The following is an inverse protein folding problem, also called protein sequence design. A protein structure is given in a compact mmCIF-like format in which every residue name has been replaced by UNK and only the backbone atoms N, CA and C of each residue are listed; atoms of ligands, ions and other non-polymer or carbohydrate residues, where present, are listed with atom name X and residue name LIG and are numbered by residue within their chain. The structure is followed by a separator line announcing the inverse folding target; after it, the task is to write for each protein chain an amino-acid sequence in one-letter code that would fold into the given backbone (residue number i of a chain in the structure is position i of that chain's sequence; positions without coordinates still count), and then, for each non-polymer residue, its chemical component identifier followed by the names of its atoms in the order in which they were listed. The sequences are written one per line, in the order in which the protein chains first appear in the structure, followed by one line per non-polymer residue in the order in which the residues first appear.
data_IF_279867980171
#
_entry.id   IF_279867980171
#
_cell.length_a   1.000
_cell.length_b   1.000
_cell.length_c   1.000
_cell.angle_alpha   90.00
_cell.angle_beta   90.00
_cell.angle_gamma   90.00
#
_symmetry.space_group_name_H-M   'P 1'
#
loop_
_entity.id
_entity.type
_entity.pdbx_description
1 polymer ?
#
# COMPACT_ATOMS: atom_id res chain seq x y z
N UNK A 1 6.56 26.22 30.05
CA UNK A 1 6.31 25.10 31.48
C UNK A 1 5.43 24.29 30.02
N UNK A 2 4.08 24.41 29.68
CA UNK A 2 3.94 23.49 28.67
C UNK A 2 4.68 23.15 27.15
N UNK A 3 5.80 23.92 26.96
CA UNK A 3 6.65 23.56 25.76
C UNK A 3 7.29 22.76 26.01
N UNK A 4 8.12 22.64 27.36
CA UNK A 4 8.94 21.25 28.59
C UNK A 4 8.46 20.58 28.24
N UNK A 5 7.48 20.25 28.65
CA UNK A 5 6.26 18.98 28.79
C UNK A 5 6.22 18.01 27.41
N UNK A 6 6.32 19.21 26.38
CA UNK A 6 5.53 18.67 25.18
C UNK A 6 7.03 18.46 24.37
N UNK A 7 7.93 18.94 24.78
CA UNK A 7 9.55 18.51 24.45
C UNK A 7 10.20 17.52 24.97
N UNK A 8 9.83 17.22 26.40
CA UNK A 8 9.68 15.65 26.67
C UNK A 8 9.29 14.07 26.66
N UNK A 9 7.57 14.43 25.85
CA UNK A 9 6.86 13.68 25.13
C UNK A 9 7.70 13.45 24.08
N UNK A 10 7.96 14.44 23.13
CA UNK A 10 8.41 14.16 21.66
C UNK A 10 9.86 13.43 21.59
N UNK A 11 10.80 13.84 22.84
CA UNK A 11 11.82 13.08 22.72
C UNK A 11 12.03 11.94 23.26
N UNK A 12 11.25 11.49 24.15
CA UNK A 12 10.53 9.98 24.58
C UNK A 12 9.43 8.91 23.26
N UNK A 13 8.98 9.92 22.18
CA UNK A 13 8.06 9.35 20.98
C UNK A 13 9.75 8.89 19.90
N UNK A 14 10.61 9.95 20.09
CA UNK A 14 11.66 9.48 18.97
C UNK A 14 12.21 8.62 19.52
N UNK A 15 12.93 8.65 20.45
CA UNK A 15 14.11 7.43 21.42
C UNK A 15 13.22 6.25 21.43
N UNK A 16 11.57 6.13 21.51
CA UNK A 16 11.21 5.18 21.34
C UNK A 16 11.39 4.44 19.84
N UNK A 17 11.56 5.06 19.13
CA UNK A 17 11.40 5.03 17.53
C UNK A 17 12.84 4.18 17.38
N UNK A 18 14.33 5.41 17.29
CA UNK A 18 15.31 5.01 17.52
C UNK A 18 15.91 3.80 17.98
N UNK A 19 15.16 2.49 17.45
CA UNK A 19 16.03 1.35 18.29
C UNK A 19 17.96 0.76 17.61
N UNK A 20 18.06 1.89 17.10
CA UNK A 20 19.27 1.61 16.53
C UNK A 20 20.25 2.86 16.46
N UNK A 21 21.48 2.56 16.91
CA UNK A 21 22.48 3.55 16.93
C UNK A 21 23.51 4.03 15.97
N UNK A 22 23.19 3.19 14.69
CA UNK A 22 23.85 3.59 13.13
C UNK A 22 22.50 4.65 12.26
N UNK A 23 23.98 5.34 11.16
CA UNK A 23 23.51 5.75 10.12
C UNK A 23 22.18 4.92 9.54
N UNK A 24 21.06 5.18 9.26
CA UNK A 24 20.12 4.39 9.03
C UNK A 24 20.23 4.06 7.18
N UNK A 25 20.82 3.12 6.60
CA UNK A 25 20.64 3.02 5.19
C UNK A 25 19.31 3.72 4.12
N UNK A 26 19.46 4.11 3.37
CA UNK A 26 17.84 4.47 2.59
C UNK A 26 17.07 3.45 2.75
N UNK A 27 15.71 3.46 2.67
CA UNK A 27 14.24 2.35 3.08
C UNK A 27 14.83 1.68 1.58
N UNK A 28 14.62 2.54 0.49
CA UNK A 28 15.30 1.94 -0.79
C UNK A 28 16.83 0.37 -0.61
N UNK A 29 18.12 1.17 0.08
CA UNK A 29 19.08 0.13 -0.08
C UNK A 29 18.61 -0.89 1.01
N UNK A 30 17.90 -0.74 1.91
CA UNK A 30 17.52 -1.83 2.75
C UNK A 30 16.29 -3.03 1.91
N UNK A 31 15.93 -2.43 0.86
CA UNK A 31 14.86 -2.94 0.25
C UNK A 31 16.15 -4.04 -0.65
N UNK A 32 16.66 -3.53 -1.38
CA UNK A 32 17.45 -3.92 -2.26
C UNK A 32 18.28 -4.94 -1.70
N UNK A 33 19.39 -4.46 -0.72
CA UNK A 33 19.84 -5.52 0.50
C UNK A 33 18.91 -7.01 0.68
N UNK A 34 18.05 -6.71 0.93
CA UNK A 34 16.31 -8.12 1.19
C UNK A 34 16.68 -8.95 0.06
N UNK A 35 16.35 -7.74 -1.34
CA UNK A 35 16.44 -8.76 -2.43
C UNK A 35 17.45 -9.65 -3.02
N UNK A 36 19.05 -9.06 -3.01
CA UNK A 36 20.38 -9.80 -2.79
C UNK A 36 20.12 -11.05 -1.77
N UNK A 37 19.72 -10.73 -0.49
CA UNK A 37 20.05 -11.50 0.36
C UNK A 37 18.88 -12.81 0.03
N UNK A 38 17.73 -12.86 -0.63
CA UNK A 38 16.35 -13.69 -0.74
C UNK A 38 17.33 -14.89 -1.85
N UNK A 39 18.28 -14.29 -2.81
CA UNK A 39 18.43 -15.46 -3.53
C UNK A 39 18.24 -15.77 -4.97
N UNK A 40 16.86 -15.44 -4.78
CA UNK A 40 15.30 -15.86 -6.00
C UNK A 40 15.90 -14.41 -6.92
N UNK A 41 15.82 -14.99 -7.73
CA UNK A 41 15.68 -13.70 -8.88
C UNK A 41 14.68 -12.92 -9.00
N UNK A 42 14.53 -11.84 -8.01
CA UNK A 42 13.32 -10.73 -8.50
C UNK A 42 13.02 -10.05 -9.66
N UNK A 43 12.29 -10.13 -10.51
CA UNK A 43 12.16 -9.87 -11.77
C UNK A 43 11.97 -8.45 -12.41
N UNK A 44 11.35 -7.54 -11.02
CA UNK A 44 11.44 -6.44 -11.28
C UNK A 44 12.04 -5.14 -11.24
N UNK A 45 12.26 -4.28 -12.34
CA UNK A 45 13.01 -2.74 -11.71
C UNK A 45 12.22 -2.08 -11.05
N UNK A 46 13.01 -1.74 -9.92
CA UNK A 46 12.24 -0.61 -8.62
C UNK A 46 12.39 0.84 -9.04
N UNK A 47 11.62 1.73 -9.13
CA UNK A 47 11.35 3.01 -8.81
C UNK A 47 10.62 3.69 -8.11
N UNK A 48 10.96 4.48 -7.02
CA UNK A 48 10.36 5.51 -6.21
C UNK A 48 9.80 6.80 -6.73
N UNK A 49 8.58 6.76 -6.57
CA UNK A 49 7.81 8.32 -6.42
C UNK A 49 8.01 9.04 -5.72
N UNK A 50 9.16 9.98 -5.58
CA UNK A 50 8.97 10.97 -4.79
C UNK A 50 8.17 11.77 -3.63
N UNK A 51 6.90 11.95 -4.40
CA UNK A 51 5.58 12.69 -4.06
C UNK A 51 4.82 11.83 -3.40
N UNK A 52 4.74 10.74 -3.29
CA UNK A 52 4.06 9.90 -2.64
C UNK A 52 4.36 8.68 -1.60
N UNK A 53 3.49 8.32 -0.47
CA UNK A 53 3.96 7.26 0.16
C UNK A 53 4.03 5.69 -0.72
N UNK A 54 4.58 5.94 -2.20
CA UNK A 54 4.31 4.69 -2.85
C UNK A 54 5.65 3.93 -3.80
N UNK A 55 6.25 3.16 -4.39
CA UNK A 55 6.76 2.35 -4.62
C UNK A 55 6.28 1.98 -5.84
N UNK A 56 7.23 2.10 -7.02
CA UNK A 56 6.49 1.37 -8.77
C UNK A 56 7.93 0.14 -9.08
N UNK A 57 6.84 -0.74 -8.96
CA UNK A 57 8.17 -1.96 -9.78
C UNK A 57 7.45 -2.29 -11.25
N UNK A 58 8.56 -2.53 -12.05
CA UNK A 58 8.50 -2.71 -13.57
C UNK A 58 8.99 -3.89 -14.04
N UNK A 59 8.00 -4.52 -14.94
CA UNK A 59 8.88 -5.39 -15.91
C UNK A 59 8.39 -5.29 -17.17
N UNK A 60 9.47 -6.52 -18.02
CA UNK A 60 8.52 -6.91 -19.23
C UNK A 60 8.20 -8.04 -18.99
N UNK A 61 7.44 -8.68 -19.76
CA UNK A 61 7.13 -9.97 -20.06
C UNK A 61 6.28 -10.45 -21.41
N UNK A 62 6.98 -11.64 -22.07
CA UNK A 62 6.30 -11.80 -23.70
C UNK A 62 5.73 -10.92 -24.03
N UNK A 63 6.32 -9.52 -23.94
CA UNK A 63 5.75 -8.04 -24.76
C UNK A 63 4.54 -7.27 -24.13
N UNK A 64 4.06 -7.86 -22.53
CA UNK A 64 3.57 -7.27 -21.97
C UNK A 64 4.41 -6.56 -21.71
N UNK A 65 4.37 -5.29 -20.87
CA UNK A 65 4.65 -4.40 -20.01
C UNK A 65 3.21 -4.85 -18.30
N UNK A 66 4.33 -5.12 -17.18
CA UNK A 66 4.00 -5.12 -15.78
C UNK A 66 4.39 -4.03 -15.52
N UNK A 67 3.78 -3.36 -14.66
CA UNK A 67 3.71 -2.61 -13.94
C UNK A 67 2.81 -2.67 -12.08
N UNK A 68 3.30 -2.13 -11.40
CA UNK A 68 3.14 -2.56 -9.84
C UNK A 68 3.15 -1.63 -8.96
N UNK A 69 2.19 -0.66 -8.51
CA UNK A 69 2.53 0.66 -7.56
C UNK A 69 1.89 -0.07 -6.36
N UNK A 70 2.65 0.11 -5.69
CA UNK A 70 2.26 -0.62 -3.80
C UNK A 70 2.66 1.09 -3.28
N UNK A 71 1.22 1.02 -2.17
CA UNK A 71 1.27 1.93 -1.33
C UNK A 71 0.77 1.87 -0.24
N UNK A 72 0.79 2.52 1.01
CA UNK A 72 -0.03 2.05 2.36
C UNK A 72 -1.27 2.39 1.85
N UNK A 73 -2.22 1.40 2.57
CA UNK A 73 -3.74 2.24 3.24
C UNK A 73 -3.73 3.14 3.50
N UNK A 74 -4.50 4.71 3.12
CA UNK A 74 -4.63 5.67 4.00
C UNK A 74 -5.58 4.77 5.12
N UNK A 75 -4.54 5.22 6.16
CA UNK A 75 -5.17 4.65 7.86
C UNK A 75 -5.90 5.99 7.87
N UNK A 76 -7.43 5.66 7.46
CA UNK A 76 -8.71 6.09 8.61
C UNK A 76 -8.22 5.34 9.46
N UNK A 77 -7.77 6.16 10.66
CA UNK A 77 -7.76 5.36 12.16
C UNK A 77 -9.52 5.60 12.00
N UNK A 78 -10.36 4.31 12.14
CA UNK A 78 -11.56 4.46 12.68
C UNK A 78 -12.07 5.41 14.00
N UNK A 79 -12.67 6.20 13.57
CA UNK A 79 -13.89 7.31 13.90
C UNK A 79 -14.22 8.75 13.45
N UNK A 80 -15.51 8.73 12.55
CA UNK A 80 -16.35 9.81 12.27
C UNK A 80 -14.85 10.81 11.64
N UNK A 81 -14.95 11.05 10.02
CA UNK A 81 -15.25 11.90 9.28
C UNK A 81 -14.70 11.05 7.91
N UNK A 82 -15.71 11.30 7.24
CA UNK A 82 -16.20 11.79 5.96
C UNK A 82 -15.97 13.45 6.12
N UNK A 83 -14.67 13.42 4.85
CA UNK A 83 -14.98 14.64 4.19
C UNK A 83 -13.78 14.56 2.95
N UNK A 84 -14.08 14.28 2.27
CA UNK A 84 -13.67 14.85 1.03
C UNK A 84 -14.54 14.56 -0.50
N UNK A 85 -15.87 14.28 0.03
CA UNK A 85 -16.92 14.73 -1.28
C UNK A 85 -17.90 15.92 -0.99
N UNK A 86 -17.58 16.96 -0.88
CA UNK A 86 -18.37 18.53 -1.09
C UNK A 86 -19.60 17.81 -1.61
N UNK A 87 -20.82 18.06 -0.81
CA UNK A 87 -22.08 18.29 -0.60
C UNK A 87 -23.26 17.37 -1.89
N UNK A 88 -24.29 16.81 -1.31
CA UNK A 88 -25.40 17.36 -1.02
C UNK A 88 -26.33 16.14 0.15
N UNK A 89 -27.17 16.69 0.79
CA UNK A 89 -28.44 16.21 1.93
C UNK A 89 -28.51 14.87 1.21
N UNK A 90 -28.82 13.91 1.99
CA UNK A 90 -30.46 13.39 2.23
C UNK A 90 -30.50 12.14 3.53
N UNK A 91 -30.84 12.39 4.27
CA UNK A 91 -31.48 12.03 6.04
C UNK A 91 -31.56 10.72 6.44
N UNK A 92 -30.54 10.85 7.59
CA UNK A 92 -30.64 9.37 8.36
C UNK A 92 -32.30 8.62 8.52
N UNK A 93 -31.90 7.24 8.80
CA UNK A 93 -32.82 6.45 9.42
C UNK A 93 -31.96 5.52 10.36
N UNK A 94 -31.84 5.68 11.75
CA UNK A 94 -31.61 4.45 12.53
C UNK A 94 -31.61 3.21 12.97
N UNK A 95 -30.91 2.19 13.35
CA UNK A 95 -31.25 1.70 14.71
C UNK A 95 -29.55 1.33 15.31
N UNK A 96 -29.33 1.61 16.45
CA UNK A 96 -28.34 1.37 17.37
C UNK A 96 -28.45 -0.47 17.75
N UNK A 97 -27.13 -1.46 17.85
CA UNK A 97 -27.09 -2.17 18.75
C UNK A 97 -25.70 -2.65 18.77
N UNK A 98 -25.02 -2.13 19.92
CA UNK A 98 -24.07 -2.33 20.78
C UNK A 98 -24.23 -3.71 20.90
N UNK A 99 -23.35 -4.78 21.24
CA UNK A 99 -22.76 -5.78 21.42
C UNK A 99 -21.09 -5.90 21.20
N UNK A 100 -20.56 -6.17 22.78
CA UNK A 100 -18.93 -6.52 22.99
C UNK A 100 -18.39 -7.78 22.11
N UNK A 101 -17.25 -7.80 21.10
CA UNK A 101 -16.78 -9.06 21.58
C UNK A 101 -15.05 -9.21 21.10
N UNK A 102 -14.52 -9.01 22.32
CA UNK A 102 -12.97 -9.16 22.70
C UNK A 102 -11.35 -9.09 21.77
N UNK A 103 -10.87 -8.60 22.32
CA UNK A 103 -9.49 -9.06 21.97
C UNK A 103 -8.48 -9.88 21.25
N UNK A 104 -8.56 -9.86 20.11
CA UNK A 104 -7.81 -10.91 19.16
C UNK A 104 -6.32 -10.09 18.77
N UNK A 105 -5.52 -10.07 19.69
CA UNK A 105 -4.31 -9.34 19.81
C UNK A 105 -3.47 -9.75 17.94
N UNK A 106 -4.13 -10.85 17.31
CA UNK A 106 -3.56 -11.12 16.11
C UNK A 106 -4.08 -10.12 15.21
N UNK A 107 -5.23 -9.85 14.94
CA UNK A 107 -5.80 -9.03 14.01
C UNK A 107 -5.16 -8.16 13.64
N UNK A 108 -4.96 -6.99 14.65
CA UNK A 108 -4.60 -5.32 14.52
C UNK A 108 -2.90 -5.90 13.89
N UNK A 109 -2.08 -6.62 14.17
CA UNK A 109 -0.74 -6.77 13.67
C UNK A 109 -0.93 -6.82 11.85
N UNK A 110 -1.95 -7.83 11.70
CA UNK A 110 -2.28 -8.30 10.42
C UNK A 110 -2.41 -7.18 9.44
N UNK A 111 -3.71 -6.56 9.87
CA UNK A 111 -3.98 -5.16 9.55
C UNK A 111 -2.85 -4.20 9.58
N UNK A 112 -1.54 -4.07 10.14
CA UNK A 112 -0.71 -2.97 10.44
C UNK A 112 0.02 -3.20 8.64
N UNK A 113 0.55 -4.57 8.58
CA UNK A 113 1.02 -5.02 7.18
C UNK A 113 0.37 -5.02 5.89
N UNK A 114 -0.89 -4.23 5.81
CA UNK A 114 -1.71 -4.46 4.63
C UNK A 114 -1.00 -3.79 3.63
N UNK A 115 -1.07 -3.96 2.36
CA UNK A 115 -0.99 -3.07 1.45
C UNK A 115 -1.48 -2.70 0.10
N UNK A 116 -1.91 -1.56 -0.23
CA UNK A 116 -2.58 -1.21 -1.46
C UNK A 116 -1.60 -1.52 -2.84
N UNK A 117 -1.89 -2.49 -3.08
CA UNK A 117 -1.40 -2.72 -4.85
C UNK A 117 -2.27 -2.26 -6.35
N UNK A 118 -2.02 -1.53 -7.24
CA UNK A 118 -2.34 -0.79 -8.24
C UNK A 118 -1.56 -2.19 -9.39
N UNK A 119 -2.13 -3.51 -9.92
CA UNK A 119 -1.52 -3.54 -10.82
C UNK A 119 -2.09 -3.09 -12.15
N UNK A 120 -0.96 -3.31 -13.17
CA UNK A 120 -1.78 -2.84 -14.76
C UNK A 120 -0.48 -3.80 -15.64
N UNK A 121 -1.51 -4.68 -16.46
CA UNK A 121 -0.81 -5.21 -17.35
C UNK A 121 -0.99 -4.52 -18.40
N UNK A 122 -0.03 -4.46 -19.51
CA UNK A 122 -0.61 -3.64 -20.43
C UNK A 122 -0.02 -4.40 -21.77
N UNK A 123 -0.24 -4.33 -23.05
CA UNK A 123 -0.18 -5.43 -24.27
C UNK A 123 0.43 -3.86 -25.21
N UNK A 124 0.79 -4.76 -25.97
CA UNK A 124 1.31 -4.36 -27.70
C UNK A 124 0.39 -3.42 -28.07
N UNK A 125 -0.84 -3.70 -28.33
CA UNK A 125 -2.38 -3.45 -28.89
C UNK A 125 -2.55 -2.04 -28.33
N UNK A 126 -1.66 -1.40 -27.00
CA UNK A 126 -2.81 -0.54 -26.13
C UNK A 126 -3.88 -0.97 -25.35
N UNK A 127 -4.21 -2.06 -25.19
CA UNK A 127 -4.60 -2.92 -24.43
C UNK A 127 -4.18 -3.07 -23.04
N UNK A 128 -5.61 -2.74 -21.77
CA UNK A 128 -4.69 -2.96 -20.38
C UNK A 128 -5.95 -3.72 -19.91
N UNK A 129 -5.49 -4.12 -18.58
CA UNK A 129 -6.27 -5.07 -17.70
C UNK A 129 -5.17 -4.96 -16.25
N UNK A 130 -6.10 -3.93 -15.57
CA UNK A 130 -5.61 -3.34 -13.98
C UNK A 130 -6.66 -3.84 -12.71
N UNK A 131 -5.83 -4.23 -11.86
CA UNK A 131 -6.32 -4.61 -10.27
C UNK A 131 -6.02 -3.84 -9.52
N UNK A 132 -6.92 -3.54 -8.87
CA UNK A 132 -6.47 -3.42 -7.86
C UNK A 132 -7.46 -4.34 -6.33
N UNK A 133 -5.98 -4.33 -5.88
CA UNK A 133 -5.72 -5.32 -4.57
C UNK A 133 -5.45 -5.03 -3.38
N UNK A 134 -5.79 -6.06 -2.50
CA UNK A 134 -4.89 -5.77 -0.86
C UNK A 134 -3.96 -6.90 -1.43
N UNK A 135 -2.85 -6.79 -0.29
CA UNK A 135 -1.39 -7.81 -0.20
C UNK A 135 -1.45 -7.72 1.34
N UNK A 136 -1.32 -8.97 1.80
CA UNK A 136 -0.54 -9.46 2.98
C UNK A 136 1.06 -9.64 2.74
N UNK A 137 1.41 -10.10 3.76
CA UNK A 137 3.27 -10.66 3.44
C UNK A 137 3.19 -12.32 2.73
N UNK A 138 1.99 -12.80 2.52
CA UNK A 138 1.98 -14.19 2.07
C UNK A 138 0.84 -14.46 0.76
N UNK A 139 0.04 -13.58 0.91
CA UNK A 139 -1.17 -13.78 -0.43
C UNK A 139 -1.80 -11.91 -0.19
N UNK A 140 -2.05 -12.13 -1.72
CA UNK A 140 -3.23 -11.43 -2.26
C UNK A 140 -4.53 -11.50 -2.55
N UNK A 141 -5.25 -10.42 -2.19
CA UNK A 141 -6.81 -10.51 -2.60
C UNK A 141 -7.01 -9.10 -3.54
N UNK A 142 -7.71 -9.90 -4.81
CA UNK A 142 -8.50 -9.12 -5.56
C UNK A 142 -9.67 -8.33 -5.13
N UNK A 143 -9.74 -6.93 -5.17
CA UNK A 143 -10.81 -6.42 -4.72
C UNK A 143 -11.55 -5.78 -6.08
N UNK A 144 -11.03 -5.16 -7.45
CA UNK A 144 -11.80 -5.12 -8.40
C UNK A 144 -11.02 -4.65 -9.76
N UNK A 145 -11.34 -5.11 -10.97
CA UNK A 145 -10.90 -5.20 -11.87
C UNK A 145 -11.16 -4.13 -13.25
N UNK A 146 -10.69 -3.80 -13.79
CA UNK A 146 -10.77 -2.86 -14.87
C UNK A 146 -9.87 -3.54 -15.91
N UNK A 147 -10.84 -3.09 -17.31
CA UNK A 147 -9.96 -3.97 -18.96
C UNK A 147 -10.49 -1.93 -19.49
N UNK A 148 -8.83 -1.29 -19.88
CA UNK A 148 -9.24 -0.78 -20.67
C UNK A 148 -8.46 -0.97 -22.41
N UNK A 149 -9.59 -0.47 -23.32
CA UNK A 149 -9.36 -1.09 -24.57
C UNK A 149 -9.65 0.05 -25.52
N UNK A 150 -8.76 0.21 -26.79
CA UNK A 150 -9.51 1.07 -27.77
C UNK A 150 -10.35 1.21 -28.72
N UNK A 151 -11.55 1.63 -29.10
CA UNK A 151 -12.10 1.59 -30.15
C UNK A 151 -12.11 1.85 -31.12
N UNK A 152 -12.75 1.28 -32.03
CA UNK A 152 -12.49 1.37 -33.85
C UNK A 152 -12.44 3.08 -34.03
N UNK A 153 -12.74 4.08 -32.91
CA UNK A 153 -12.41 5.50 -32.99
C UNK A 153 -11.37 5.91 -32.54
N UNK A 154 -10.39 4.74 -32.25
CA UNK A 154 -8.86 5.14 -31.19
C UNK A 154 -9.50 5.74 -29.90
N UNK A 155 -10.54 6.17 -29.63
CA UNK A 155 -11.08 6.34 -27.98
C UNK A 155 -10.53 5.43 -26.65
N UNK A 156 -10.57 5.52 -25.97
CA UNK A 156 -10.16 4.74 -24.70
C UNK A 156 -11.49 4.45 -24.04
N UNK A 157 -11.64 3.25 -23.75
CA UNK A 157 -13.17 2.58 -23.16
C UNK A 157 -12.36 1.63 -21.76
N UNK A 158 -13.43 2.24 -20.71
CA UNK A 158 -12.66 1.44 -19.55
C UNK A 158 -14.57 0.39 -19.08
N UNK A 159 -14.08 -0.79 -18.72
CA UNK A 159 -15.32 -1.92 -18.38
C UNK A 159 -14.42 -2.17 -16.97
N UNK A 160 -15.38 -2.03 -16.20
CA UNK A 160 -15.31 -2.43 -14.83
C UNK A 160 -16.51 -3.45 -14.49
N UNK A 161 -15.43 -4.66 -13.97
CA UNK A 161 -15.84 -5.49 -13.50
C UNK A 161 -15.94 -5.80 -11.50
N UNK A 162 -16.91 -6.58 -11.38
CA UNK A 162 -17.32 -6.66 -9.88
C UNK A 162 -16.81 -8.14 -9.77
N UNK A 163 -15.27 -8.37 -9.03
CA UNK A 163 -14.51 -9.16 -9.03
C UNK A 163 -15.40 -10.21 -8.11
N UNK A 164 -16.08 -9.92 -7.04
CA UNK A 164 -16.73 -11.09 -6.51
C UNK A 164 -18.05 -11.50 -6.71
N UNK A 165 -18.22 -11.08 -8.09
CA UNK A 165 -19.38 -11.49 -8.90
C UNK A 165 -18.73 -12.65 -9.64
N UNK A 166 -17.66 -12.88 -10.31
CA UNK A 166 -17.32 -13.44 -11.29
C UNK A 166 -16.94 -15.07 -10.28
N UNK A 167 -17.22 -16.12 -11.46
CA UNK A 167 -17.12 -17.69 -10.95
C UNK A 167 -15.46 -17.71 -10.17
N UNK A 168 -16.09 -18.86 -9.47
CA UNK A 168 -14.72 -18.93 -8.33
C UNK A 168 -13.56 -19.21 -8.72
N UNK A 169 -13.76 -20.36 -9.92
CA UNK A 169 -12.22 -20.75 -10.64
C UNK A 169 -11.64 -19.59 -11.35
N UNK A 170 -12.69 -18.71 -11.80
CA UNK A 170 -11.84 -17.67 -12.29
C UNK A 170 -11.64 -16.39 -11.46
N UNK A 171 -11.59 -16.42 -10.40
CA UNK A 171 -11.25 -15.40 -9.83
C UNK A 171 -9.69 -16.10 -8.81
N UNK A 172 -9.79 -17.50 -8.71
CA UNK A 172 -8.21 -18.00 -8.16
C UNK A 172 -7.65 -17.98 -9.80
N UNK A 173 -8.12 -18.21 -11.09
CA UNK A 173 -7.09 -18.08 -11.92
C UNK A 173 -6.52 -16.61 -11.98
N UNK A 174 -7.07 -15.54 -11.93
CA UNK A 174 -6.53 -14.11 -11.93
C UNK A 174 -5.26 -14.05 -11.02
N UNK A 175 -5.17 -14.53 -9.32
CA UNK A 175 -4.84 -14.80 -8.41
C UNK A 175 -3.18 -15.40 -9.13
N UNK A 176 -3.49 -16.63 -9.55
CA UNK A 176 -2.33 -17.52 -10.65
C UNK A 176 -1.90 -16.43 -11.73
N UNK A 177 -2.65 -15.91 -12.63
CA UNK A 177 -2.28 -14.94 -13.48
C UNK A 177 -1.32 -13.83 -13.18
N UNK A 178 -1.69 -13.25 -12.07
CA UNK A 178 -0.65 -12.21 -11.50
C UNK A 178 0.79 -12.70 -10.87
N UNK A 179 0.47 -13.95 -10.01
CA UNK A 179 1.46 -14.96 -9.67
C UNK A 179 2.47 -15.14 -10.76
N UNK A 180 1.57 -15.59 -11.73
CA UNK A 180 2.87 -15.87 -12.88
C UNK A 180 3.84 -14.44 -13.83
N UNK A 181 3.21 -13.38 -13.46
CA UNK A 181 3.76 -12.33 -13.48
C UNK A 181 4.70 -11.62 -13.02
N UNK A 182 4.54 -12.63 -11.88
CA UNK A 182 6.11 -11.91 -10.59
C UNK A 182 5.11 -11.39 -8.79
N UNK A 183 4.36 -11.25 -9.70
CA UNK A 183 3.62 -10.81 -8.27
C UNK A 183 2.91 -11.89 -7.33
N UNK A 184 4.31 -12.21 -6.45
CA UNK A 184 4.44 -13.53 -5.63
C UNK A 184 4.10 -13.43 -4.58
N UNK A 185 4.11 -14.48 -3.68
CA UNK A 185 4.40 -14.04 -2.29
C UNK A 185 5.66 -13.44 -1.60
N UNK A 186 6.23 -14.06 -2.05
CA UNK A 186 7.76 -13.19 -2.10
C UNK A 186 7.83 -11.84 -2.28
N UNK A 187 7.38 -11.40 -3.55
CA UNK A 187 7.15 -9.86 -3.67
C UNK A 187 6.17 -9.30 -2.76
N UNK A 188 5.38 -9.38 -2.49
CA UNK A 188 4.36 -9.10 -1.72
C UNK A 188 4.81 -8.64 0.14
N UNK A 189 5.57 -9.79 0.28
CA UNK A 189 6.16 -9.98 1.35
C UNK A 189 7.17 -8.58 1.52
N UNK A 190 8.30 -8.62 0.15
CA UNK A 190 9.39 -7.85 0.41
C UNK A 190 8.24 -6.46 0.39
N UNK A 191 7.39 -6.24 -0.22
CA UNK A 191 6.95 -4.36 -0.13
C UNK A 191 6.04 -4.29 1.06
N UNK A 192 5.87 -5.33 1.50
CA UNK A 192 4.75 -4.84 2.86
C UNK A 192 5.97 -4.80 4.01
N UNK A 193 6.93 -5.59 4.09
CA UNK A 193 8.42 -4.81 4.98
C UNK A 193 8.82 -4.05 4.58
N UNK A 194 9.01 -3.27 3.17
CA UNK A 194 9.28 -2.02 2.68
C UNK A 194 8.56 -0.99 3.18
N UNK A 195 7.32 -1.02 3.25
CA UNK A 195 6.24 0.22 3.14
C UNK A 195 6.28 0.31 4.92
N UNK A 196 6.31 -1.33 5.81
CA UNK A 196 6.34 -0.61 7.08
C UNK A 196 7.38 0.07 7.59
N UNK A 197 9.27 0.20 7.00
CA UNK A 197 9.96 0.64 7.45
C UNK A 197 9.73 2.03 6.67
N UNK A 198 9.21 2.72 5.55
CA UNK A 198 9.08 4.02 4.90
C UNK A 198 8.26 4.44 5.81
N UNK A 199 7.21 3.98 6.75
CA UNK A 199 6.27 4.43 7.89
C UNK A 199 6.85 5.33 8.91
N UNK A 200 7.66 4.10 8.91
CA UNK A 200 8.43 4.43 10.43
C UNK A 200 9.52 5.49 10.40
N UNK A 201 10.37 5.57 9.26
CA UNK A 201 11.01 6.59 8.62
C UNK A 201 10.29 8.05 8.76
N UNK A 202 9.14 8.34 7.67
CA UNK A 202 8.68 9.40 8.34
C UNK A 202 8.00 10.17 9.16
N UNK A 203 7.45 8.92 10.14
CA UNK A 203 7.08 9.32 11.00
C UNK A 203 8.02 9.93 12.10
N UNK A 204 9.24 9.33 12.23
CA UNK A 204 10.15 9.90 12.31
C UNK A 204 10.81 11.02 12.31
N UNK A 205 11.26 11.62 11.23
CA UNK A 205 11.04 12.90 10.26
C UNK A 205 10.08 13.52 10.88
N UNK A 206 9.15 13.15 10.87
CA UNK A 206 7.92 14.07 11.33
C UNK A 206 7.99 14.96 12.62
N UNK A 207 8.52 14.15 13.59
CA UNK A 207 8.77 13.91 15.26
C UNK A 207 9.79 14.54 15.54
N UNK A 208 10.83 14.94 14.22
CA UNK A 208 11.71 15.92 14.16
C UNK A 208 11.52 16.71 14.02
N UNK A 209 11.03 17.20 13.21
CA UNK A 209 10.42 18.52 12.32
C UNK A 209 9.20 18.77 13.41
N UNK A 210 8.21 18.13 14.21
CA UNK A 210 7.90 18.88 14.99
C UNK A 210 8.59 19.00 16.65
N UNK A 211 9.52 18.59 16.55
CA UNK A 211 10.65 19.25 17.67
C UNK A 211 11.47 20.27 17.81
N UNK A 212 11.71 20.86 16.41
CA UNK A 212 12.12 21.43 15.61
C UNK A 212 11.59 22.87 15.82
N UNK A 213 10.37 22.73 15.51
CA UNK A 213 9.33 23.64 15.71
C UNK A 213 8.94 24.38 17.06
N UNK A 214 8.79 22.95 17.76
CA UNK A 214 8.39 23.13 19.16
C UNK A 214 9.55 24.32 20.25
N UNK A 215 10.94 23.79 19.55
CA UNK A 215 12.26 24.26 19.89
C UNK A 215 12.64 25.67 19.52
N UNK A 216 11.49 26.23 18.27
CA UNK A 216 11.91 27.20 18.12
C UNK A 216 10.48 28.20 18.68
N UNK A 217 11.78 29.72 18.92
CA UNK A 217 10.93 30.61 19.53
C UNK A 217 9.77 31.52 18.64
#
# INVERSE_FOLDING_TARGET
MFDLELLGAIDSAIKSRNKDDGAPPTELQCLLAKIEDTGDYFPFEISENKCRVSITLTRTLKGEKIEVVASKPCLDDDENNSSCTSHEDVELSSASSNENLEEDGGQKNKLRSTINLEVTISKGDGSKLAFTCFAYPDNITIHSMCMLSRTAKDDVQATYYEFDKLDENLQKSFVKYLDLRGVTPTTTNLLCGYMSSKVQSKDLLMLTKLQDFVKKD
#
